data_IF_587748135373
#
_entry.id   IF_587748135373
#
_cell.length_a   1.000
_cell.length_b   1.000
_cell.length_c   1.000
_cell.angle_alpha   90.00
_cell.angle_beta   90.00
_cell.angle_gamma   90.00
#
_symmetry.space_group_name_H-M   'P 1'
#
loop_
_entity.id
_entity.type
_entity.pdbx_description
1 polymer ?
#
# COMPACT_ATOMS: atom_id res chain seq x y z
N UNK A 1 -3.80 18.28 12.13
CA UNK A 1 -4.15 17.14 10.84
C UNK A 1 -5.00 16.78 9.64
N UNK A 2 -6.21 17.52 10.30
CA UNK A 2 -6.99 17.80 8.45
C UNK A 2 -6.25 18.83 7.79
N UNK A 3 -6.06 19.78 8.16
CA UNK A 3 -5.31 20.91 7.16
C UNK A 3 -3.87 20.40 6.27
N UNK A 4 -3.20 19.48 7.19
CA UNK A 4 -2.09 18.69 6.73
C UNK A 4 -2.74 17.40 5.59
N UNK A 5 -3.81 16.68 5.81
CA UNK A 5 -4.69 16.05 5.44
C UNK A 5 -5.15 16.45 3.72
N UNK A 6 -6.01 17.81 4.14
CA UNK A 6 -6.22 18.61 2.40
C UNK A 6 -4.93 18.78 1.82
N UNK A 7 -4.02 19.03 2.35
CA UNK A 7 -2.54 19.55 1.28
C UNK A 7 -1.75 18.24 0.64
N UNK A 8 -2.32 17.04 0.75
CA UNK A 8 -2.27 16.24 0.30
C UNK A 8 -2.85 15.99 -1.11
N UNK A 9 -3.80 16.69 -1.18
CA UNK A 9 -4.86 16.76 -2.86
C UNK A 9 -4.49 17.71 -4.00
N UNK A 10 -3.38 18.34 -3.40
CA UNK A 10 -2.50 19.82 -3.69
C UNK A 10 -2.15 19.11 -5.15
N UNK A 11 -2.44 19.77 -6.40
CA UNK A 11 -1.44 19.53 -7.59
C UNK A 11 0.07 19.75 -7.27
N UNK A 12 0.81 20.17 -6.52
CA UNK A 12 2.22 20.32 -6.59
C UNK A 12 2.49 19.01 -5.76
N UNK A 13 2.89 17.90 -5.85
CA UNK A 13 3.75 16.88 -5.09
C UNK A 13 5.07 17.55 -4.66
N UNK A 14 5.29 18.44 -4.85
CA UNK A 14 5.98 19.43 -3.17
C UNK A 14 5.69 19.58 -2.53
N UNK A 15 4.37 20.08 -2.40
CA UNK A 15 3.65 20.43 -1.34
C UNK A 15 2.92 18.86 -0.65
N UNK A 16 2.53 18.28 -1.55
CA UNK A 16 1.81 16.47 -0.79
C UNK A 16 2.97 16.33 -0.26
N UNK A 17 4.29 16.22 -0.62
CA UNK A 17 5.20 15.21 -0.18
C UNK A 17 5.96 15.56 0.91
N UNK A 18 5.87 17.06 1.28
CA UNK A 18 6.13 18.45 2.72
C UNK A 18 4.84 17.59 3.64
N UNK A 19 3.84 17.82 3.01
CA UNK A 19 2.48 17.39 4.03
C UNK A 19 2.41 16.12 4.56
N UNK A 20 3.09 15.12 3.64
CA UNK A 20 3.01 14.07 4.05
C UNK A 20 3.78 13.26 4.83
N UNK A 21 5.37 14.12 5.10
CA UNK A 21 6.24 14.07 5.64
C UNK A 21 5.86 14.67 7.03
N UNK A 22 5.22 15.49 7.49
CA UNK A 22 4.68 16.45 8.58
C UNK A 22 3.74 15.56 9.01
N UNK A 23 3.11 15.00 8.36
CA UNK A 23 2.04 13.75 9.15
C UNK A 23 2.89 12.56 9.52
N UNK A 24 3.63 11.80 8.52
CA UNK A 24 4.32 10.74 9.13
C UNK A 24 5.17 11.21 11.03
N UNK A 25 5.63 12.90 10.78
CA UNK A 25 6.16 12.90 11.99
C UNK A 25 5.19 13.15 13.08
N UNK A 26 4.44 14.01 12.71
CA UNK A 26 3.25 13.81 14.27
C UNK A 26 2.88 12.28 14.08
N UNK A 27 2.57 11.54 13.55
CA UNK A 27 1.65 10.01 13.98
C UNK A 27 2.87 9.07 14.31
N UNK A 28 4.35 9.26 14.00
CA UNK A 28 5.63 8.56 14.71
C UNK A 28 5.78 8.65 16.33
N UNK A 29 4.99 7.54 16.61
CA UNK A 29 4.96 6.94 18.21
C UNK A 29 4.34 7.67 18.83
N UNK A 30 3.06 8.33 18.14
CA UNK A 30 1.98 9.19 18.77
C UNK A 30 0.60 8.20 18.40
N UNK A 31 0.00 7.53 19.17
CA UNK A 31 -1.11 7.21 19.03
C UNK A 31 -2.34 7.88 18.86
N UNK A 32 -2.30 8.88 19.82
CA UNK A 32 -3.64 9.73 19.50
C UNK A 32 -3.50 10.49 18.11
N UNK A 33 -2.52 10.86 17.82
CA UNK A 33 -2.23 11.69 16.35
C UNK A 33 -2.68 10.37 15.41
N UNK A 34 -2.22 9.20 15.61
CA UNK A 34 -2.88 8.00 14.82
C UNK A 34 -4.47 7.86 14.64
N UNK A 35 -5.27 7.79 15.97
CA UNK A 35 -6.87 7.43 16.03
C UNK A 35 -7.45 9.01 15.75
N UNK A 36 -6.47 10.23 15.89
CA UNK A 36 -7.45 11.34 15.20
C UNK A 36 -7.55 11.56 13.33
N UNK A 37 -6.37 11.18 13.04
CA UNK A 37 -6.01 10.58 11.84
C UNK A 37 -6.73 10.03 10.92
N UNK A 38 -7.02 8.59 11.66
CA UNK A 38 -8.23 7.48 10.90
C UNK A 38 -9.41 7.99 10.64
N UNK A 39 -9.91 9.47 11.25
CA UNK A 39 -11.34 10.24 10.82
C UNK A 39 -10.89 10.93 9.81
N UNK A 40 -9.74 11.65 9.32
CA UNK A 40 -9.29 12.61 8.61
C UNK A 40 -10.04 12.25 6.93
N UNK A 41 -10.03 10.88 6.44
CA UNK A 41 -10.08 10.46 5.22
C UNK A 41 -8.74 10.60 4.26
N UNK A 42 -7.82 10.43 5.43
CA UNK A 42 -6.31 10.01 4.55
C UNK A 42 -6.69 9.03 3.73
N UNK A 43 -6.87 7.90 3.78
CA UNK A 43 -6.95 6.79 2.48
C UNK A 43 -7.20 6.82 1.60
N UNK A 44 -8.28 7.92 1.49
CA UNK A 44 -8.47 8.77 -0.01
C UNK A 44 -7.45 9.18 -0.84
N UNK A 45 -6.82 10.10 0.13
CA UNK A 45 -5.87 10.90 -0.27
C UNK A 45 -4.62 10.12 -0.72
N UNK A 46 -4.38 9.17 0.17
CA UNK A 46 -3.21 8.57 -0.36
C UNK A 46 -3.31 7.75 -1.22
N UNK A 47 -4.47 7.01 -1.68
CA UNK A 47 -4.90 6.15 -2.73
C UNK A 47 -5.23 7.00 -4.10
N UNK A 48 -5.30 8.11 -3.69
CA UNK A 48 -5.60 9.04 -5.04
C UNK A 48 -3.68 9.42 -5.23
N UNK A 49 -2.69 9.89 -4.93
CA UNK A 49 -1.75 10.06 -4.21
C UNK A 49 -0.63 8.60 -5.50
N UNK A 50 -1.25 7.61 -4.84
CA UNK A 50 -0.67 5.99 -5.36
C UNK A 50 -0.92 6.27 -6.71
N UNK A 51 -2.47 6.47 -6.98
CA UNK A 51 -2.92 6.56 -8.84
C UNK A 51 -1.75 7.51 -9.39
N UNK A 52 -1.91 9.03 -9.34
CA UNK A 52 -1.99 10.26 -10.11
C UNK A 52 -0.30 10.61 -10.25
N UNK A 53 0.31 10.67 -8.65
CA UNK A 53 1.82 11.08 -8.78
C UNK A 53 2.89 10.09 -9.18
N UNK A 54 3.87 10.90 -9.34
CA UNK A 54 5.53 10.43 -9.61
C UNK A 54 5.45 9.13 -8.83
N UNK A 55 6.71 8.46 -9.38
CA UNK A 55 7.55 7.38 -8.48
C UNK A 55 7.77 8.07 -7.02
N UNK A 56 8.22 9.18 -6.98
CA UNK A 56 9.06 9.48 -5.33
C UNK A 56 7.59 9.44 -4.26
N UNK A 57 7.27 10.21 -4.76
CA UNK A 57 5.87 10.99 -4.13
C UNK A 57 4.84 9.69 -3.86
N UNK A 58 4.79 8.48 -5.16
CA UNK A 58 4.10 6.62 -4.72
C UNK A 58 4.78 5.92 -4.15
N UNK A 59 6.12 6.18 -4.08
CA UNK A 59 6.85 5.29 -2.94
C UNK A 59 6.71 5.83 -1.62
N UNK A 60 6.61 6.70 -1.19
CA UNK A 60 6.62 8.05 0.16
C UNK A 60 4.76 7.41 0.06
N UNK A 61 3.87 7.73 -0.23
CA UNK A 61 2.33 6.99 0.06
C UNK A 61 2.66 5.45 0.58
N UNK A 62 3.13 4.93 -0.71
CA UNK A 62 2.77 3.53 -0.49
C UNK A 62 3.66 3.13 1.07
N UNK A 63 5.12 3.59 1.54
CA UNK A 63 5.50 3.05 2.79
C UNK A 63 4.62 4.11 4.05
N UNK A 64 3.78 5.16 3.91
CA UNK A 64 3.18 5.06 4.68
C UNK A 64 1.89 4.43 5.25
N UNK A 65 1.15 4.01 3.87
CA UNK A 65 0.04 3.07 3.67
C UNK A 65 0.57 1.96 4.60
N UNK A 66 1.76 1.24 4.53
CA UNK A 66 2.10 -0.14 4.82
C UNK A 66 2.09 0.17 6.60
N UNK A 67 3.11 1.50 6.75
CA UNK A 67 2.88 1.80 8.25
C UNK A 67 0.77 1.78 8.63
N UNK A 68 0.47 2.46 8.12
CA UNK A 68 -0.98 2.68 9.03
C UNK A 68 -1.82 1.50 9.25
N UNK A 69 -1.60 0.46 7.79
CA UNK A 69 -1.75 -0.92 7.61
C UNK A 69 -2.22 -1.59 9.36
N UNK A 70 -0.99 -1.50 9.90
CA UNK A 70 -0.45 -2.29 11.47
C UNK A 70 -1.36 -1.58 12.42
N UNK A 71 -1.92 -0.63 11.84
CA UNK A 71 -3.15 -0.09 13.28
C UNK A 71 -4.32 -0.65 12.90
N UNK A 72 -4.97 -0.91 13.86
CA UNK A 72 -7.10 -1.02 13.34
C UNK A 72 -7.59 -0.37 13.52
N UNK A 73 -7.33 1.02 13.65
CA UNK A 73 -8.36 2.48 13.31
C UNK A 73 -8.19 2.64 12.28
N UNK A 74 -7.65 2.09 11.29
CA UNK A 74 -7.79 2.28 9.60
C UNK A 74 -8.59 1.09 8.85
N UNK A 75 -8.67 -0.14 10.03
CA UNK A 75 -9.39 -1.38 8.81
C UNK A 75 -10.32 -1.26 7.88
N UNK A 76 -11.14 -0.49 8.71
CA UNK A 76 -12.59 0.28 7.70
C UNK A 76 -12.63 0.92 6.66
N UNK A 77 -11.33 2.01 6.39
CA UNK A 77 -11.20 2.69 5.44
C UNK A 77 -10.21 2.14 4.20
N UNK A 78 -9.47 1.29 4.74
CA UNK A 78 -8.72 0.65 3.64
C UNK A 78 -9.70 -0.65 2.73
N UNK A 79 -10.66 -0.90 4.07
CA UNK A 79 -11.54 -1.88 3.06
C UNK A 79 -12.77 -1.16 2.46
N UNK A 80 -13.10 0.08 2.68
CA UNK A 80 -14.03 0.82 1.75
C UNK A 80 -13.13 1.08 0.67
N UNK A 81 -11.82 1.69 0.64
CA UNK A 81 -11.03 2.43 -0.36
C UNK A 81 -10.95 1.28 -1.42
N UNK A 82 -11.13 -0.11 -1.09
CA UNK A 82 -10.45 -0.96 -1.87
C UNK A 82 -9.00 -1.37 -1.73
N UNK A 83 -8.06 -0.97 -1.04
CA UNK A 83 -6.62 -0.70 -1.33
C UNK A 83 -6.18 -1.80 -1.84
N UNK A 84 -6.25 -3.02 -1.49
CA UNK A 84 -6.15 -4.53 -1.95
C UNK A 84 -5.86 -4.07 -3.87
N UNK A 85 -7.12 -4.21 -4.29
CA UNK A 85 -7.58 -3.77 -5.85
C UNK A 85 -6.25 -2.56 -6.55
N UNK A 86 -6.07 -1.05 -5.50
CA UNK A 86 -5.37 -0.13 -6.42
C UNK A 86 -4.16 -0.86 -6.09
N UNK A 87 -3.41 -1.46 -5.39
CA UNK A 87 -1.92 -1.58 -4.74
C UNK A 87 -2.08 -2.95 -6.57
N UNK A 88 -3.04 -4.20 -6.27
CA UNK A 88 -2.74 -5.14 -7.48
C UNK A 88 -2.62 -4.33 -8.80
N UNK A 89 -3.68 -3.33 -9.29
CA UNK A 89 -3.61 -2.80 -10.30
C UNK A 89 -2.19 -1.77 -11.00
N UNK A 90 -1.60 -1.25 -9.94
CA UNK A 90 -0.20 -0.48 -9.80
C UNK A 90 0.89 -1.44 -9.67
N UNK A 91 0.82 -2.74 -9.13
CA UNK A 91 2.01 -4.03 -9.45
C UNK A 91 1.20 -4.41 -11.12
N UNK A 92 0.55 -4.16 -11.57
CA UNK A 92 -0.12 -4.86 -12.74
C UNK A 92 0.95 -3.87 -14.12
N UNK A 93 0.65 -2.55 -13.40
CA UNK A 93 0.94 -1.38 -14.52
C UNK A 93 2.75 -1.22 -14.64
N UNK A 94 3.37 -2.35 -13.88
CA UNK A 94 5.14 -2.55 -14.18
C UNK A 94 5.39 -0.53 -14.04
N UNK A 95 4.95 -0.42 -12.41
CA UNK A 95 6.40 0.84 -11.52
C UNK A 95 6.95 -0.01 -10.94
N UNK A 96 8.06 -0.45 -11.60
CA UNK A 96 9.43 -1.42 -11.17
C UNK A 96 10.00 -0.92 -10.08
N UNK A 97 10.26 0.52 -9.74
CA UNK A 97 11.17 1.71 -8.67
C UNK A 97 9.90 1.62 -7.01
N UNK A 98 9.08 2.11 -7.41
CA UNK A 98 7.93 1.81 -6.61
C UNK A 98 7.24 0.22 -6.31
N UNK A 99 7.89 -0.80 -7.21
CA UNK A 99 6.60 -1.78 -6.41
C UNK A 99 7.14 -2.73 -5.46
N UNK A 100 8.38 -2.77 -4.87
CA UNK A 100 9.07 -3.28 -3.23
C UNK A 100 7.85 -2.35 -2.02
N UNK A 101 7.83 -1.16 -2.24
CA UNK A 101 6.78 -0.35 -1.47
C UNK A 101 5.30 -0.72 -1.31
N UNK A 102 4.59 -0.90 -2.86
CA UNK A 102 3.39 -1.15 -3.07
C UNK A 102 3.09 -2.53 -2.69
N UNK A 103 4.45 -3.67 -3.43
CA UNK A 103 4.43 -4.72 -2.14
C UNK A 103 4.54 -5.44 -0.74
N UNK A 104 5.70 -4.53 -0.07
CA UNK A 104 5.55 -4.15 1.19
C UNK A 104 4.26 -3.81 1.83
N UNK A 105 3.65 -2.44 1.31
CA UNK A 105 1.98 -2.16 1.55
C UNK A 105 0.62 -3.52 1.67
N UNK A 106 0.80 -4.15 0.52
CA UNK A 106 -0.51 -4.96 0.21
C UNK A 106 0.19 -6.04 1.24
N UNK A 107 1.51 -6.84 1.62
CA UNK A 107 2.30 -7.52 2.68
C UNK A 107 1.03 -7.10 3.94
N UNK A 108 1.66 -6.16 4.33
CA UNK A 108 1.24 -5.32 5.68
C UNK A 108 -0.51 -5.70 5.70
N UNK A 109 -1.17 -5.32 4.76
CA UNK A 109 -2.62 -5.29 4.96
C UNK A 109 -3.11 -6.60 4.85
N UNK A 110 -2.15 -7.30 3.99
CA UNK A 110 -3.50 -8.94 4.30
C UNK A 110 -2.54 -9.91 5.40
N UNK A 111 -1.45 -9.35 5.96
CA UNK A 111 -1.30 -10.05 7.00
C UNK A 111 -2.45 -9.43 8.12
N UNK A 112 -2.18 -8.46 8.28
CA UNK A 112 -3.36 -7.38 9.46
C UNK A 112 -4.55 -7.82 9.32
N UNK A 113 -4.82 -7.97 8.20
CA UNK A 113 -6.95 -7.54 7.78
C UNK A 113 -7.24 -9.22 6.84
N UNK A 114 -7.99 -10.27 7.77
CA UNK A 114 -8.93 -10.63 7.53
C UNK A 114 -9.36 -10.31 6.29
N UNK A 115 -10.40 -9.29 6.39
CA UNK A 115 -10.97 -8.66 4.91
C UNK A 115 -10.22 -8.29 3.73
N UNK A 116 -8.97 -7.80 3.97
CA UNK A 116 -8.10 -7.76 3.12
C UNK A 116 -7.58 -8.95 2.10
N UNK A 117 -7.43 -10.02 3.21
CA UNK A 117 -7.00 -11.31 2.19
C UNK A 117 -7.97 -12.11 1.68
N UNK A 118 -9.41 -11.29 2.26
CA UNK A 118 -10.53 -12.08 0.93
C UNK A 118 -10.87 -11.17 -0.13
N UNK A 119 -10.46 -10.43 0.07
CA UNK A 119 -10.11 -8.98 -0.83
C UNK A 119 -9.13 -9.72 -1.63
N UNK A 120 -8.23 -10.00 -1.60
CA UNK A 120 -6.87 -10.28 -2.03
C UNK A 120 -7.41 -11.66 -3.21
N UNK A 121 -8.17 -12.57 -3.24
CA UNK A 121 -8.59 -13.73 -3.75
C UNK A 121 -9.61 -13.59 -4.72
N UNK A 122 -10.02 -12.20 -5.14
CA UNK A 122 -11.42 -11.88 -5.77
C UNK A 122 -10.29 -11.88 -7.11
N UNK A 123 -11.15 -12.82 -7.89
CA UNK A 123 -10.88 -12.97 -9.29
C UNK A 123 -10.62 -11.70 -10.66
N UNK A 124 -11.55 -10.88 -10.39
CA UNK A 124 -11.74 -9.42 -11.12
C UNK A 124 -10.06 -9.17 -10.73
N UNK A 125 -9.13 -8.94 -9.24
CA UNK A 125 -7.75 -8.37 -9.21
C UNK A 125 -6.65 -8.93 -10.08
N UNK A 126 -6.82 -10.73 -9.77
CA UNK A 126 -6.04 -11.40 -10.24
C UNK A 126 -4.49 -11.02 -10.16
N UNK A 127 -4.70 -11.01 -8.51
CA UNK A 127 -3.31 -10.89 -7.77
C UNK A 127 -2.43 -11.83 -7.87
N UNK A 128 -2.98 -12.97 -7.79
CA UNK A 128 -1.84 -14.36 -8.09
C UNK A 128 -0.84 -14.62 -9.01
N UNK A 129 -1.97 -13.71 -10.20
CA UNK A 129 -1.28 -13.96 -11.73
C UNK A 129 0.44 -12.96 -11.40
N UNK A 130 -0.11 -11.55 -10.77
CA UNK A 130 0.29 -10.52 -11.09
C UNK A 130 1.69 -10.57 -10.38
N UNK A 131 1.31 -11.59 -9.08
CA UNK A 131 2.59 -11.90 -8.04
C UNK A 131 3.26 -13.12 -8.77
N UNK A 132 2.52 -13.88 -9.41
CA UNK A 132 3.81 -15.04 -9.76
C UNK A 132 4.44 -14.52 -11.69
N UNK A 133 3.98 -13.49 -11.97
CA UNK A 133 4.44 -12.50 -13.16
C UNK A 133 5.58 -12.12 -12.70
N UNK A 134 5.64 -11.24 -11.17
CA UNK A 134 6.66 -10.13 -10.76
C UNK A 134 7.78 -10.95 -10.60
N UNK A 135 7.13 -12.82 -10.04
CA UNK A 135 9.00 -13.46 -9.66
C UNK A 135 9.51 -13.51 -10.56
N UNK A 136 8.86 -13.80 -11.80
CA UNK A 136 9.51 -14.25 -12.73
C UNK A 136 10.30 -13.70 -13.88
N UNK A 137 9.86 -12.30 -13.49
CA UNK A 137 10.17 -10.72 -13.99
C UNK A 137 11.56 -10.50 -13.57
N UNK A 138 11.41 -10.81 -11.79
CA UNK A 138 12.50 -10.39 -11.05
C UNK A 138 14.11 -11.41 -11.23
N UNK A 139 13.55 -12.17 -11.82
CA UNK A 139 14.68 -13.27 -12.23
C UNK A 139 15.35 -14.27 -10.64
N UNK A 140 17.06 -13.67 -11.08
CA UNK A 140 18.29 -14.64 -10.24
C UNK A 140 18.76 -12.78 -9.57
N UNK A 141 18.13 -11.70 -9.96
CA UNK A 141 18.89 -10.13 -9.63
C UNK A 141 18.78 -9.87 -7.97
N UNK A 142 20.02 -9.96 -7.27
CA UNK A 142 19.91 -9.59 -5.86
C UNK A 142 18.92 -8.14 -5.48
N UNK A 143 19.17 -7.31 -6.40
CA UNK A 143 18.28 -5.96 -6.17
C UNK A 143 16.92 -6.16 -5.97
N UNK A 144 16.41 -7.35 -6.46
CA UNK A 144 14.77 -7.36 -6.62
C UNK A 144 14.58 -8.57 -5.60
N UNK A 145 15.62 -9.46 -4.60
CA UNK A 145 15.08 -10.11 -3.73
C UNK A 145 13.91 -9.59 -2.79
N UNK A 146 14.11 -8.09 -1.90
CA UNK A 146 13.26 -8.25 -1.01
C UNK A 146 11.75 -8.74 -1.64
N UNK A 147 11.68 -7.71 -3.27
CA UNK A 147 10.45 -7.77 -3.62
C UNK A 147 10.02 -9.21 -4.10
N UNK A 148 10.57 -10.78 -4.28
CA UNK A 148 10.17 -11.29 -4.75
C UNK A 148 9.78 -12.27 -3.02
N UNK A 149 10.69 -11.92 -2.27
CA UNK A 149 10.30 -12.53 -0.64
C UNK A 149 8.77 -12.30 -0.45
N UNK A 150 8.69 -10.78 -0.38
CA UNK A 150 7.02 -10.13 -0.54
C UNK A 150 6.08 -10.48 -1.52
N UNK A 151 5.94 -10.80 -2.73
CA UNK A 151 5.59 -11.62 -3.06
C UNK A 151 5.58 -13.23 -2.81
N UNK A 152 5.97 -14.08 -2.58
CA UNK A 152 5.64 -15.35 -2.14
C UNK A 152 5.54 -14.79 -0.56
N UNK A 153 5.66 -14.54 -0.02
CA UNK A 153 4.61 -14.29 1.19
C UNK A 153 2.94 -14.09 1.23
N UNK A 154 2.91 -13.07 0.31
CA UNK A 154 1.50 -12.88 0.13
C UNK A 154 1.06 -14.20 -1.22
N UNK A 155 1.32 -14.65 -1.92
CA UNK A 155 1.28 -15.82 -2.36
C UNK A 155 0.60 -17.02 -1.04
N UNK A 156 1.82 -17.62 -0.09
CA UNK A 156 1.76 -18.15 1.38
C UNK A 156 0.00 -17.37 1.89
N UNK A 157 0.20 -16.10 2.49
CA UNK A 157 -0.55 -15.75 3.04
C UNK A 157 -2.08 -16.08 2.63
N UNK A 158 -2.23 -15.32 1.32
CA UNK A 158 -4.11 -14.85 0.52
C UNK A 158 -3.77 -16.25 -0.25
N UNK A 159 -2.83 -17.34 -1.11
CA UNK A 159 -3.35 -18.40 -1.70
C UNK A 159 -2.75 -19.83 -1.21
N UNK A 160 -2.63 -20.18 0.01
CA UNK A 160 -1.81 -21.40 0.52
C UNK A 160 -3.06 -22.33 -0.06
N UNK A 161 -4.25 -22.49 0.07
CA UNK A 161 -5.29 -23.56 0.23
C UNK A 161 -5.16 -23.90 -1.67
N UNK A 162 -4.68 -22.83 -2.23
CA UNK A 162 -5.04 -23.58 -3.86
C UNK A 162 -3.36 -23.76 -4.34
N UNK A 163 -2.49 -23.77 -3.46
CA UNK A 163 -1.60 -24.22 -3.91
C UNK A 163 -0.95 -25.74 -3.63
N UNK A 164 -2.11 -26.81 -3.08
CA UNK A 164 -1.76 -28.01 -3.03
C UNK A 164 -2.41 -28.52 -4.22
#
# INVERSE_FOLDING_TARGET
LPELVKLLDNSDERICSKALYAISCLCRHNKDAINHLSVTGIISSLMKILLESGERLRAKAAFFLSHLSTFESFRESFYQADVVKVLAKLLKEGQNSSSEHLLSALLAQVSKHKQSRIQSRQAEYGLKDILIEKIALYGSKEEYQEAKEYCSKILDVCFHDELK
#
